data_IF_706257635157
#
_entry.id   IF_706257635157
#
_cell.length_a   1.000
_cell.length_b   1.000
_cell.length_c   1.000
_cell.angle_alpha   90.00
_cell.angle_beta   90.00
_cell.angle_gamma   90.00
#
_symmetry.space_group_name_H-M   'P 1'
#
loop_
_entity.id
_entity.type
_entity.pdbx_description
1 polymer ?
#
# COMPACT_ATOMS: atom_id res chain seq x y z
N UNK A 1 31.29 -26.89 58.55
CA UNK A 1 30.55 -26.87 56.82
C UNK A 1 30.95 -27.03 55.92
N UNK A 2 31.31 -28.50 54.86
CA UNK A 2 32.03 -28.31 53.89
C UNK A 2 31.23 -28.13 52.95
N UNK A 3 31.56 -27.60 51.48
CA UNK A 3 31.15 -27.65 50.62
C UNK A 3 31.74 -29.04 49.73
N UNK A 4 30.64 -29.05 48.44
CA UNK A 4 30.54 -30.69 47.90
C UNK A 4 31.67 -29.95 46.17
N UNK A 5 32.67 -30.89 45.76
CA UNK A 5 33.84 -30.81 45.05
C UNK A 5 32.69 -30.31 43.44
N UNK A 6 33.74 -29.51 42.49
CA UNK A 6 33.17 -29.68 41.42
C UNK A 6 32.82 -31.23 40.48
N UNK A 7 31.94 -31.63 40.13
CA UNK A 7 31.94 -32.31 38.58
C UNK A 7 32.79 -32.09 37.88
N UNK A 8 34.00 -32.76 36.98
CA UNK A 8 34.30 -32.47 35.88
C UNK A 8 33.83 -32.19 34.28
N UNK A 9 34.43 -31.06 33.63
CA UNK A 9 33.78 -30.77 32.23
C UNK A 9 34.51 -31.57 31.62
N UNK A 10 33.44 -32.34 30.94
CA UNK A 10 33.77 -33.56 29.59
C UNK A 10 33.99 -32.41 28.52
N UNK A 11 34.64 -32.20 28.06
CA UNK A 11 34.83 -31.45 26.60
C UNK A 11 34.35 -32.11 25.71
N UNK A 12 33.04 -31.36 24.29
CA UNK A 12 33.02 -32.91 23.48
C UNK A 12 34.06 -32.99 22.78
N UNK A 13 34.87 -33.81 22.48
CA UNK A 13 35.80 -34.17 21.20
C UNK A 13 35.03 -34.52 20.03
N UNK A 14 35.49 -33.00 19.37
CA UNK A 14 35.06 -33.10 17.95
C UNK A 14 35.87 -33.73 17.38
N UNK A 15 35.50 -34.34 16.14
CA UNK A 15 36.32 -35.47 14.98
C UNK A 15 37.54 -34.58 14.46
N UNK A 16 38.43 -34.60 14.84
CA UNK A 16 39.84 -33.79 13.55
C UNK A 16 39.23 -33.71 11.87
N UNK A 17 39.22 -32.86 11.44
CA UNK A 17 38.90 -31.69 10.36
C UNK A 17 38.92 -32.92 8.67
N UNK A 18 39.10 -34.08 8.89
CA UNK A 18 39.07 -34.62 7.59
C UNK A 18 38.54 -35.55 7.88
N UNK A 19 37.13 -35.98 8.65
CA UNK A 19 36.42 -36.87 8.97
C UNK A 19 34.90 -36.00 8.44
N UNK A 20 35.08 -34.79 8.66
CA UNK A 20 33.32 -34.20 8.92
C UNK A 20 33.15 -34.23 7.04
N UNK A 21 34.15 -33.93 6.12
CA UNK A 21 34.07 -33.62 4.53
C UNK A 21 33.58 -35.43 4.00
N UNK A 22 33.61 -36.55 4.94
CA UNK A 22 32.66 -37.70 3.86
C UNK A 22 31.24 -37.81 4.74
N UNK A 23 30.96 -37.32 5.65
CA UNK A 23 29.43 -37.41 6.07
C UNK A 23 28.35 -36.58 5.28
N UNK A 24 28.59 -35.75 4.72
CA UNK A 24 27.75 -34.85 3.80
C UNK A 24 27.40 -35.73 2.32
N UNK A 25 26.31 -36.38 1.89
CA UNK A 25 26.58 -36.79 0.71
C UNK A 25 26.66 -35.15 -0.24
N UNK A 26 27.36 -35.11 -1.13
CA UNK A 26 27.16 -34.09 -2.31
C UNK A 26 26.40 -34.74 -2.68
N UNK A 27 25.40 -33.08 -2.98
CA UNK A 27 24.33 -33.34 -4.09
C UNK A 27 25.03 -33.73 -5.26
N UNK A 28 25.18 -34.41 -5.98
CA UNK A 28 25.67 -34.45 -7.62
C UNK A 28 24.54 -33.45 -8.24
N UNK A 29 24.37 -32.50 -8.33
CA UNK A 29 23.50 -31.82 -8.98
C UNK A 29 23.93 -32.06 -10.67
N UNK A 30 23.28 -33.12 -11.02
CA UNK A 30 23.22 -33.64 -12.38
C UNK A 30 22.20 -32.07 -13.07
N UNK A 31 22.70 -30.84 -13.21
CA UNK A 31 22.04 -30.08 -13.90
C UNK A 31 21.67 -31.16 -15.22
N UNK A 32 20.20 -31.44 -15.00
CA UNK A 32 19.47 -32.00 -16.09
C UNK A 32 19.54 -30.63 -16.92
N UNK A 33 19.28 -30.65 -18.40
CA UNK A 33 19.04 -29.61 -19.17
C UNK A 33 18.24 -28.67 -18.85
N UNK A 34 18.28 -27.63 -17.69
CA UNK A 34 17.08 -26.54 -17.54
C UNK A 34 17.20 -25.93 -18.84
N UNK A 35 17.41 -26.47 -19.95
CA UNK A 35 17.34 -25.22 -21.17
C UNK A 35 15.60 -25.34 -21.43
N UNK A 36 15.18 -26.31 -22.06
CA UNK A 36 13.44 -26.56 -22.22
C UNK A 36 11.88 -25.81 -21.79
N UNK A 37 12.89 -25.79 -20.06
CA UNK A 37 12.04 -24.82 -19.01
C UNK A 37 12.08 -23.63 -19.29
N UNK A 38 12.75 -22.87 -19.75
CA UNK A 38 12.67 -21.66 -19.87
C UNK A 38 12.49 -21.01 -20.97
N UNK A 39 12.27 -21.97 -22.19
CA UNK A 39 11.29 -21.35 -23.88
C UNK A 39 9.68 -21.26 -23.30
N UNK A 40 9.16 -22.53 -22.56
CA UNK A 40 8.18 -22.20 -22.44
C UNK A 40 7.39 -20.82 -21.04
N UNK A 41 8.38 -20.06 -20.59
CA UNK A 41 8.08 -18.48 -20.40
C UNK A 41 7.89 -17.29 -21.37
N UNK A 42 6.03 -17.04 -21.89
CA UNK A 42 6.08 -16.68 -23.00
C UNK A 42 6.82 -15.20 -22.77
N UNK A 43 8.08 -14.84 -23.53
CA UNK A 43 8.92 -13.30 -23.20
C UNK A 43 7.40 -12.36 -23.67
N UNK A 44 7.10 -11.65 -23.00
CA UNK A 44 6.27 -10.27 -23.37
C UNK A 44 6.96 -9.38 -24.47
N UNK A 45 6.50 -9.36 -25.22
CA UNK A 45 6.66 -8.81 -26.73
C UNK A 45 7.22 -6.89 -26.57
N UNK A 46 6.89 -6.67 -25.57
CA UNK A 46 7.19 -4.85 -25.51
C UNK A 46 7.95 -4.75 -24.10
N UNK A 47 8.73 -3.94 -23.85
CA UNK A 47 9.04 -3.70 -22.35
C UNK A 47 8.11 -2.91 -21.53
N UNK A 48 7.07 -2.40 -22.30
CA UNK A 48 5.59 -1.44 -22.17
C UNK A 48 4.90 -2.63 -20.87
N UNK A 49 4.20 -4.36 -22.24
CA UNK A 49 3.52 -5.32 -21.58
C UNK A 49 3.78 -5.78 -20.14
N UNK A 50 5.54 -5.77 -20.53
CA UNK A 50 6.14 -6.53 -19.11
C UNK A 50 5.64 -5.35 -17.83
N UNK A 51 6.04 -4.31 -17.69
CA UNK A 51 5.52 -3.32 -16.88
C UNK A 51 3.92 -3.73 -16.46
N UNK A 52 3.02 -3.28 -17.45
CA UNK A 52 1.72 -3.48 -16.96
C UNK A 52 1.68 -4.84 -16.49
N UNK A 53 1.53 -5.45 -16.61
CA UNK A 53 1.22 -7.12 -16.11
C UNK A 53 2.17 -7.17 -14.54
N UNK A 54 3.14 -6.62 -14.46
CA UNK A 54 3.76 -6.31 -13.39
C UNK A 54 2.91 -4.95 -12.70
N UNK A 55 2.57 -4.07 -12.93
CA UNK A 55 1.78 -3.73 -12.11
C UNK A 55 0.39 -3.81 -11.88
N UNK A 56 -0.15 -5.04 -12.79
CA UNK A 56 -1.42 -5.78 -12.38
C UNK A 56 -1.65 -6.91 -11.38
N UNK A 57 -0.05 -7.52 -11.36
CA UNK A 57 0.13 -8.44 -10.59
C UNK A 57 0.57 -8.04 -9.21
N UNK A 58 0.77 -6.96 -9.14
CA UNK A 58 1.82 -6.28 -8.07
C UNK A 58 0.49 -5.25 -7.41
N UNK A 59 -0.44 -4.71 -7.85
CA UNK A 59 -1.66 -4.19 -7.75
C UNK A 59 -2.19 -4.79 -7.17
N UNK A 60 -2.36 -6.09 -7.82
CA UNK A 60 -3.31 -7.18 -7.34
C UNK A 60 -3.01 -8.04 -5.97
N UNK A 61 -1.87 -8.28 -5.98
CA UNK A 61 -1.20 -8.85 -5.07
C UNK A 61 -1.52 -7.63 -3.64
N UNK A 62 -1.06 -6.49 -3.74
CA UNK A 62 -1.41 -5.41 -2.46
C UNK A 62 -2.63 -5.12 -1.98
N UNK A 63 -4.30 -5.77 -3.24
CA UNK A 63 -5.03 -5.19 -3.02
C UNK A 63 -5.40 -6.80 -1.65
N UNK A 64 -5.61 -8.30 -2.51
CA UNK A 64 -5.47 -9.21 -1.90
C UNK A 64 -4.16 -9.43 -0.76
N UNK A 65 -3.33 -8.55 -0.35
CA UNK A 65 -2.64 -8.69 0.90
C UNK A 65 -2.95 -7.16 1.83
N UNK A 66 -3.94 -6.28 1.42
CA UNK A 66 -4.83 -5.51 2.17
C UNK A 66 -5.61 -5.86 2.97
N UNK A 67 -6.61 -7.10 2.05
CA UNK A 67 -7.84 -7.75 2.28
C UNK A 67 -7.51 -9.06 2.70
N UNK A 68 -6.37 -10.17 3.07
CA UNK A 68 -6.30 -11.30 3.13
C UNK A 68 -5.64 -10.87 4.93
N UNK A 69 -6.63 -11.18 5.85
CA UNK A 69 -6.83 -11.21 7.21
C UNK A 69 -7.79 -11.09 7.86
N UNK A 70 -8.86 -10.94 7.59
CA UNK A 70 -10.46 -10.88 7.96
C UNK A 70 -11.40 -10.57 7.06
N UNK A 71 -13.07 -11.23 6.62
CA UNK A 71 -14.07 -10.43 6.56
C UNK A 71 -14.12 -9.23 7.43
N UNK A 72 -13.57 -8.83 8.55
CA UNK A 72 -13.79 -8.18 9.54
C UNK A 72 -12.96 -6.61 9.30
N UNK A 73 -11.41 -7.10 8.17
CA UNK A 73 -10.93 -5.80 7.10
C UNK A 73 -11.80 -5.19 6.58
N UNK A 74 -12.29 -6.28 5.88
CA UNK A 74 -13.07 -5.47 4.58
C UNK A 74 -14.33 -4.55 4.94
N UNK A 75 -15.05 -4.92 6.02
CA UNK A 75 -16.26 -4.51 6.17
C UNK A 75 -16.13 -3.30 7.42
N UNK A 76 -14.46 -3.02 8.01
CA UNK A 76 -13.84 -1.87 8.67
C UNK A 76 -13.65 -0.78 7.48
N UNK A 77 -12.72 -1.21 6.51
CA UNK A 77 -12.69 0.02 5.43
C UNK A 77 -14.10 0.30 4.36
N UNK A 78 -15.13 -0.48 4.66
CA UNK A 78 -16.38 0.38 3.97
C UNK A 78 -17.06 1.31 5.30
N UNK A 79 -17.06 0.69 6.14
CA UNK A 79 -17.77 1.15 7.60
C UNK A 79 -17.26 2.79 7.83
N UNK A 80 -16.14 2.66 7.68
CA UNK A 80 -15.35 4.01 8.04
C UNK A 80 -16.09 5.52 6.96
N UNK A 81 -15.98 5.41 5.85
CA UNK A 81 -16.71 5.79 4.74
C UNK A 81 -17.69 6.34 5.30
N UNK A 82 -18.52 5.22 4.95
CA UNK A 82 -20.35 4.79 5.36
C UNK A 82 -20.87 5.34 6.28
N UNK A 83 -19.97 5.34 7.67
CA UNK A 83 -20.44 6.17 9.00
C UNK A 83 -19.82 7.58 8.67
N UNK A 84 -18.89 8.21 8.14
CA UNK A 84 -18.69 9.75 7.88
C UNK A 84 -19.68 10.22 6.99
N UNK A 85 -20.11 9.60 5.82
CA UNK A 85 -21.62 10.04 4.82
C UNK A 85 -22.60 10.22 5.73
N UNK A 86 -22.80 9.18 7.16
CA UNK A 86 -24.24 8.86 7.46
C UNK A 86 -24.03 10.09 8.41
N UNK A 87 -23.50 10.54 9.29
CA UNK A 87 -22.68 11.53 9.84
C UNK A 87 -23.20 12.89 9.22
N UNK A 88 -22.58 13.34 8.02
CA UNK A 88 -22.69 14.15 7.54
C UNK A 88 -24.10 14.28 6.57
N UNK A 89 -24.85 13.27 6.46
CA UNK A 89 -26.39 13.30 6.03
C UNK A 89 -26.94 13.96 7.34
N UNK A 90 -26.82 12.92 8.14
CA UNK A 90 -27.42 13.61 9.11
C UNK A 90 -27.89 14.75 9.86
N UNK A 91 -26.03 15.52 9.98
CA UNK A 91 -25.99 16.77 10.34
C UNK A 91 -26.32 18.01 9.01
N UNK A 92 -26.12 17.61 7.86
CA UNK A 92 -26.86 18.65 6.93
C UNK A 92 -28.10 18.56 6.74
N UNK A 93 -28.65 17.61 6.64
CA UNK A 93 -30.07 17.06 6.89
C UNK A 93 -31.03 17.82 7.89
N UNK A 94 -30.44 17.84 9.06
CA UNK A 94 -30.67 19.00 10.40
C UNK A 94 -30.94 19.95 9.73
N UNK A 95 -29.21 20.35 9.65
CA UNK A 95 -28.73 21.72 9.63
C UNK A 95 -29.35 22.97 8.31
N UNK A 96 -29.70 22.16 6.97
CA UNK A 96 -30.33 22.88 5.80
C UNK A 96 -31.57 22.72 6.05
N UNK A 97 -32.35 22.02 6.65
CA UNK A 97 -33.85 22.08 6.98
C UNK A 97 -34.31 23.50 7.62
N UNK A 98 -33.04 23.80 8.48
CA UNK A 98 -33.42 25.00 9.72
C UNK A 98 -33.38 26.01 8.25
N UNK A 99 -32.57 25.61 6.93
CA UNK A 99 -32.21 26.84 6.76
C UNK A 99 -32.63 27.91 4.84
N UNK A 100 -33.27 26.83 4.03
CA UNK A 100 -34.20 26.80 3.14
C UNK A 100 -33.74 25.99 2.30
N UNK A 101 -34.37 25.91 1.10
CA UNK A 101 -35.19 25.72 0.02
C UNK A 101 -35.14 25.03 -1.54
N UNK A 102 -33.73 23.82 -1.01
CA UNK A 102 -32.99 23.44 -1.96
C UNK A 102 -33.28 22.46 -2.11
N UNK A 103 -33.66 21.37 -2.60
CA UNK A 103 -33.61 19.92 -2.52
C UNK A 103 -32.64 18.99 -2.93
N UNK A 104 -31.33 19.49 -3.38
CA UNK A 104 -30.18 19.12 -4.16
C UNK A 104 -28.69 19.33 -3.45
N UNK A 105 -29.40 20.52 -2.29
CA UNK A 105 -27.45 20.91 -1.82
C UNK A 105 -26.77 19.68 -0.71
N UNK A 106 -27.68 19.21 -0.19
CA UNK A 106 -27.09 17.96 0.46
C UNK A 106 -26.49 16.39 0.02
N UNK A 107 -27.04 16.36 -0.89
CA UNK A 107 -26.49 15.30 -2.51
C UNK A 107 -24.91 16.23 -2.78
N UNK A 108 -25.43 17.26 -3.61
CA UNK A 108 -23.96 18.05 -3.82
C UNK A 108 -22.59 18.21 -2.74
N UNK A 109 -22.89 18.39 -1.37
CA UNK A 109 -22.10 18.52 -0.78
C UNK A 109 -21.32 17.24 -0.19
N UNK A 110 -22.35 16.20 -0.15
CA UNK A 110 -22.12 14.50 -0.07
C UNK A 110 -21.01 13.83 -1.14
N UNK A 111 -21.10 14.45 -2.47
CA UNK A 111 -20.31 13.98 -3.85
C UNK A 111 -18.70 14.71 -3.74
N UNK A 112 -18.88 15.73 -3.45
CA UNK A 112 -17.85 16.56 -2.78
C UNK A 112 -17.26 16.06 -2.04
N UNK A 113 -17.86 15.97 -0.29
CA UNK A 113 -16.72 14.69 0.53
C UNK A 113 -16.00 13.66 -0.24
N UNK A 114 -17.52 12.97 -0.84
CA UNK A 114 -16.63 11.20 -1.20
C UNK A 114 -15.27 11.53 -2.40
N UNK A 115 -15.29 12.50 -2.88
CA UNK A 115 -14.54 13.00 -4.08
C UNK A 115 -12.80 13.54 -3.29
N UNK A 116 -13.17 14.24 -1.91
CA UNK A 116 -12.28 14.62 -1.60
C UNK A 116 -11.40 13.84 -0.43
N UNK A 117 -12.12 12.73 -0.17
CA UNK A 117 -12.10 11.57 1.09
C UNK A 117 -11.22 10.63 0.08
N UNK A 118 -11.77 10.03 -1.09
CA UNK A 118 -10.68 9.43 -2.21
C UNK A 118 -9.38 10.70 -2.88
N UNK A 119 -9.54 11.78 -3.09
CA UNK A 119 -8.05 12.40 -3.42
C UNK A 119 -6.79 11.97 -2.11
N UNK A 120 -7.37 12.38 -1.08
CA UNK A 120 -6.75 12.20 0.51
C UNK A 120 -6.04 10.66 1.01
N UNK A 121 -6.85 9.73 0.48
CA UNK A 121 -6.90 8.80 0.99
C UNK A 121 -5.57 8.01 -0.13
N UNK A 122 -6.18 8.18 -1.41
CA UNK A 122 -4.99 7.86 -2.35
C UNK A 122 -4.00 8.36 -2.11
N UNK A 123 -3.83 9.51 -1.98
CA UNK A 123 -2.59 10.32 -1.90
C UNK A 123 -1.40 9.60 -0.47
N UNK A 124 -2.14 9.52 0.66
CA UNK A 124 -1.58 9.00 1.64
C UNK A 124 -0.96 7.67 1.64
N UNK A 125 -2.01 6.48 0.49
CA UNK A 125 -1.52 5.36 0.83
C UNK A 125 0.01 5.79 -0.57
N UNK A 126 -0.30 6.19 -1.30
CA UNK A 126 0.38 5.83 -2.05
C UNK A 126 2.26 6.73 -2.01
N UNK A 127 1.89 7.56 -1.02
CA UNK A 127 3.37 8.19 -0.35
C UNK A 127 3.83 7.08 0.86
N UNK A 128 2.62 6.58 1.49
CA UNK A 128 3.30 5.61 2.27
C UNK A 128 3.57 4.00 1.52
N UNK A 129 3.30 4.02 0.36
CA UNK A 129 4.07 2.73 -0.51
C UNK A 129 5.26 2.60 -1.08
N UNK A 130 5.83 3.96 -1.04
CA UNK A 130 6.99 3.80 -1.41
C UNK A 130 8.21 3.72 -0.43
N UNK A 131 7.48 4.24 0.65
CA UNK A 131 8.68 3.33 2.17
C UNK A 131 8.49 2.27 2.19
N UNK A 132 7.52 1.84 2.33
CA UNK A 132 7.06 0.20 2.73
C UNK A 132 7.42 -0.87 1.38
N UNK A 133 7.69 0.02 0.49
CA UNK A 133 8.33 -0.87 -0.96
C UNK A 133 10.19 -1.20 -0.74
N UNK A 134 10.35 0.46 -0.05
CA UNK A 134 11.88 0.19 -0.13
C UNK A 134 12.49 -0.41 -0.09
N UNK A 135 12.21 -1.58 0.71
CA UNK A 135 13.19 -3.18 0.72
C UNK A 135 13.19 -3.94 -0.44
N UNK A 136 11.76 -3.76 -1.06
CA UNK A 136 11.87 -4.32 -2.47
C UNK A 136 12.59 -3.32 -3.54
N UNK A 137 12.67 -2.79 -3.76
CA UNK A 137 13.32 -1.17 -4.63
C UNK A 137 15.01 -1.32 -4.92
N UNK A 138 15.21 -2.03 -3.30
CA UNK A 138 16.85 -2.50 -2.77
C UNK A 138 17.27 -3.95 -3.42
N UNK A 139 16.19 -4.84 -3.82
CA UNK A 139 16.54 -5.96 -4.24
C UNK A 139 16.31 -6.14 -5.68
N UNK A 140 15.61 -5.84 -6.09
CA UNK A 140 14.88 -5.77 -7.67
C UNK A 140 14.50 -4.51 -8.42
N UNK A 141 15.85 -4.16 -9.33
CA UNK A 141 15.62 -2.62 -9.95
C UNK A 141 14.04 -2.56 -10.75
N UNK A 142 13.35 -1.50 -9.99
CA UNK A 142 11.98 -1.05 -10.89
C UNK A 142 11.77 0.44 -10.78
N UNK A 143 11.62 0.63 -11.54
CA UNK A 143 10.92 1.69 -11.61
C UNK A 143 9.75 2.71 -10.16
N UNK A 144 10.29 3.64 -9.66
CA UNK A 144 10.00 4.00 -8.36
C UNK A 144 8.01 4.44 -9.21
N UNK A 145 7.79 5.27 -10.02
CA UNK A 145 6.51 5.01 -10.54
C UNK A 145 5.83 4.23 -10.71
N UNK A 146 6.31 2.76 -10.88
CA UNK A 146 5.00 2.09 -11.14
C UNK A 146 4.76 1.23 -9.52
N UNK A 147 4.86 1.68 -8.21
CA UNK A 147 4.89 1.22 -6.92
C UNK A 147 3.45 2.06 -6.82
N UNK A 148 3.54 3.52 -6.80
CA UNK A 148 2.93 4.87 -6.78
C UNK A 148 1.57 4.52 -7.35
N UNK A 149 1.84 4.25 -8.54
CA UNK A 149 0.32 3.98 -9.68
C UNK A 149 -0.29 2.75 -8.89
N UNK A 150 0.27 1.39 -8.09
CA UNK A 150 -0.20 0.38 -8.17
C UNK A 150 -0.97 0.80 -6.94
N UNK A 151 -0.84 1.58 -6.16
CA UNK A 151 -1.34 1.84 -4.95
C UNK A 151 -2.40 2.70 -4.82
N UNK A 152 -2.38 4.04 -5.80
CA UNK A 152 -3.24 4.19 -6.44
C UNK A 152 -4.56 3.63 -7.24
N UNK A 153 -4.25 2.61 -7.80
CA UNK A 153 -4.94 1.64 -8.21
C UNK A 153 -5.21 1.17 -7.70
N UNK A 154 -5.22 0.29 -6.71
CA UNK A 154 -5.70 -0.37 -5.14
C UNK A 154 -6.97 0.24 -4.19
N UNK A 155 -6.27 2.04 -4.72
CA UNK A 155 -7.38 2.86 -3.45
C UNK A 155 -8.48 2.99 -4.28
N UNK A 156 -8.21 3.26 -6.01
CA UNK A 156 -9.63 3.29 -6.94
C UNK A 156 -10.10 2.01 -7.27
N UNK A 157 -10.05 1.15 -6.58
CA UNK A 157 -11.12 -0.22 -6.68
C UNK A 157 -11.69 -0.09 -5.32
N UNK A 158 -11.09 0.41 -4.66
CA UNK A 158 -11.67 0.94 -3.05
C UNK A 158 -12.76 1.91 -3.60
N UNK A 159 -12.25 2.18 -4.23
CA UNK A 159 -13.23 4.02 -4.10
C UNK A 159 -14.71 3.44 -5.05
N UNK A 160 -13.96 2.65 -5.91
CA UNK A 160 -15.16 2.07 -6.84
C UNK A 160 -16.30 1.34 -6.47
N UNK A 161 -16.06 0.40 -5.11
CA UNK A 161 -16.80 -0.25 -4.50
C UNK A 161 -17.82 0.70 -3.44
N UNK A 162 -17.24 1.55 -2.77
CA UNK A 162 -17.97 2.49 -2.42
C UNK A 162 -18.81 3.59 -2.77
N UNK A 163 -17.98 4.19 -3.71
CA UNK A 163 -19.38 4.89 -5.11
C UNK A 163 -20.29 4.05 -5.50
N UNK A 164 -20.06 2.87 -5.78
CA UNK A 164 -21.33 1.90 -6.35
C UNK A 164 -22.43 1.72 -4.84
N UNK A 165 -21.65 1.50 -3.59
CA UNK A 165 -22.20 1.55 -2.67
C UNK A 165 -23.15 2.97 -2.38
N UNK A 166 -23.02 3.77 -2.99
CA UNK A 166 -23.66 5.44 -2.82
C UNK A 166 -24.59 5.16 -3.90
N UNK A 167 -24.36 5.09 -5.04
CA UNK A 167 -25.17 4.88 -6.33
C UNK A 167 -26.13 4.48 -5.75
N UNK A 168 -25.91 3.41 -5.28
CA UNK A 168 -27.20 2.23 -4.87
C UNK A 168 -28.42 2.96 -4.01
N UNK A 169 -27.73 3.63 -2.88
CA UNK A 169 -28.52 4.53 -1.88
C UNK A 169 -29.49 5.56 -2.47
N UNK A 170 -28.03 6.47 -2.89
CA UNK A 170 -28.67 7.85 -3.28
C UNK A 170 -29.79 7.70 -4.45
N UNK A 171 -30.04 6.72 -5.83
CA UNK A 171 -30.96 6.56 -6.40
C UNK A 171 -32.28 6.50 -6.51
N UNK A 172 -32.63 5.60 -5.43
CA UNK A 172 -33.90 5.31 -4.98
C UNK A 172 -34.47 6.88 -3.78
N UNK A 173 -33.65 7.92 -3.67
CA UNK A 173 -33.70 8.48 -3.13
C UNK A 173 -34.19 10.01 -4.33
N UNK A 174 -33.95 9.90 -5.43
CA UNK A 174 -34.80 10.49 -6.42
C UNK A 174 -33.45 11.73 -6.69
N UNK A 175 -32.43 12.01 -6.00
CA UNK A 175 -31.81 13.07 -6.42
C UNK A 175 -30.25 13.17 -6.80
N UNK A 176 -30.63 12.38 -8.13
CA UNK A 176 -29.64 11.96 -9.15
C UNK A 176 -30.48 12.16 -10.59
N UNK A 177 -30.27 13.10 -11.41
CA UNK A 177 -30.52 13.12 -13.11
C UNK A 177 -29.37 12.85 -13.76
N UNK A 178 -29.51 11.58 -13.96
CA UNK A 178 -28.02 11.26 -15.09
C UNK A 178 -28.47 11.66 -16.64
N UNK A 179 -28.28 13.01 -16.69
CA UNK A 179 -28.05 13.63 -17.63
C UNK A 179 -26.41 14.22 -18.65
N UNK A 180 -26.91 14.50 -19.55
CA UNK A 180 -25.79 14.85 -20.36
C UNK A 180 -24.19 15.17 -19.73
N UNK A 181 -24.47 15.59 -18.49
CA UNK A 181 -23.33 16.02 -17.51
C UNK A 181 -22.66 15.07 -16.91
N UNK A 182 -23.16 14.26 -16.80
CA UNK A 182 -22.82 12.64 -15.95
C UNK A 182 -21.67 12.24 -16.82
N UNK A 183 -21.91 12.46 -18.22
CA UNK A 183 -20.66 12.42 -19.38
C UNK A 183 -18.85 12.81 -18.73
N UNK A 184 -19.36 14.13 -18.03
CA UNK A 184 -18.20 14.89 -17.68
C UNK A 184 -17.58 13.75 -16.31
N UNK A 185 -18.29 13.20 -15.71
CA UNK A 185 -17.73 12.56 -13.96
C UNK A 185 -16.52 11.27 -15.08
N UNK A 186 -16.49 10.78 -16.10
CA UNK A 186 -15.14 9.91 -16.03
C UNK A 186 -14.20 10.73 -16.33
N UNK A 187 -13.63 11.71 -17.32
CA UNK A 187 -13.10 12.72 -17.32
C UNK A 187 -12.49 13.81 -16.34
N UNK A 188 -13.49 14.06 -15.23
CA UNK A 188 -12.81 14.97 -13.88
C UNK A 188 -12.08 13.33 -12.98
N UNK A 189 -12.66 12.36 -13.30
CA UNK A 189 -12.30 11.04 -12.66
C UNK A 189 -10.36 11.33 -13.21
N UNK A 190 -10.43 11.23 -14.45
CA UNK A 190 -9.33 11.28 -15.20
C UNK A 190 -7.93 11.78 -14.64
N UNK A 191 -8.60 13.51 -14.62
CA UNK A 191 -7.90 14.61 -14.31
C UNK A 191 -7.37 14.86 -12.59
N UNK A 192 -8.55 13.48 -11.93
CA UNK A 192 -8.19 13.60 -10.77
C UNK A 192 -7.21 12.43 -10.39
N UNK A 193 -6.64 11.71 -10.96
CA UNK A 193 -5.92 10.38 -11.23
C UNK A 193 -4.82 10.95 -11.71
N UNK A 194 -4.37 11.95 -12.55
CA UNK A 194 -3.45 12.69 -12.47
C UNK A 194 -2.33 13.50 -11.57
N UNK A 195 -3.70 14.16 -11.43
CA UNK A 195 -3.38 15.00 -10.32
C UNK A 195 -2.78 14.55 -9.04
N UNK A 196 -3.30 13.12 -8.87
CA UNK A 196 -3.43 12.12 -7.41
C UNK A 196 -2.06 11.86 -7.66
N UNK A 197 -1.37 11.12 -8.78
CA UNK A 197 -0.53 10.70 -9.44
C UNK A 197 0.99 11.79 -8.92
N UNK A 198 0.62 13.06 -9.55
CA UNK A 198 1.30 14.29 -9.88
C UNK A 198 1.81 14.46 -8.63
N UNK A 199 1.29 14.29 -7.60
CA UNK A 199 1.66 15.04 -6.05
C UNK A 199 1.62 14.15 -4.77
N UNK A 200 1.64 12.46 -5.31
CA UNK A 200 1.82 11.46 -4.88
C UNK A 200 3.65 11.52 -4.51
N UNK A 201 3.73 11.67 -6.26
CA UNK A 201 5.44 11.53 -6.63
C UNK A 201 6.28 12.48 -5.89
N UNK A 202 5.28 14.31 -5.97
CA UNK A 202 6.07 15.09 -5.46
C UNK A 202 6.32 14.95 -4.12
N UNK A 203 5.32 14.78 -3.28
CA UNK A 203 4.78 14.39 -1.47
C UNK A 203 6.42 13.40 -1.35
N UNK A 204 6.03 11.86 -2.05
CA UNK A 204 7.09 11.37 -1.98
C UNK A 204 8.58 11.19 -2.03
N UNK A 205 9.29 12.37 -2.82
CA UNK A 205 10.37 12.41 -2.83
C UNK A 205 10.34 13.46 -1.66
N UNK A 206 9.72 14.20 -1.58
CA UNK A 206 10.09 15.26 -0.25
C UNK A 206 10.27 14.39 1.04
N UNK A 207 9.13 13.61 1.22
CA UNK A 207 9.26 12.41 2.48
C UNK A 207 10.35 11.62 2.57
N UNK A 208 11.14 11.41 1.90
CA UNK A 208 12.34 10.62 1.99
C UNK A 208 13.30 11.72 2.65
N UNK A 209 13.45 13.04 1.91
CA UNK A 209 14.11 13.65 2.65
C UNK A 209 14.12 13.93 4.15
N UNK A 210 12.71 13.95 4.16
CA UNK A 210 12.48 14.41 5.45
C UNK A 210 13.26 13.54 6.60
N UNK A 211 13.14 12.18 6.32
CA UNK A 211 13.16 10.98 6.95
C UNK A 211 14.43 11.19 7.25
N UNK A 212 15.60 11.56 6.16
CA UNK A 212 17.26 11.28 6.14
C UNK A 212 17.47 12.55 7.35
N UNK A 213 17.07 13.45 7.41
CA UNK A 213 17.17 14.67 8.39
C UNK A 213 16.64 13.95 10.05
N UNK A 214 15.68 13.36 9.98
CA UNK A 214 15.97 12.65 11.14
C UNK A 214 16.85 11.67 11.32
N UNK A 215 17.48 10.76 10.16
CA UNK A 215 18.66 9.76 10.84
C UNK A 215 20.08 10.92 11.15
N UNK A 216 20.14 12.03 10.32
CA UNK A 216 21.14 12.61 10.74
C UNK A 216 21.40 13.46 12.24
N UNK A 217 19.84 13.77 12.45
CA UNK A 217 19.84 14.23 13.84
C UNK A 217 19.93 13.10 15.46
N UNK A 218 19.52 11.96 14.91
CA UNK A 218 19.52 11.27 15.79
C UNK A 218 21.27 10.63 15.76
N UNK A 219 21.99 10.86 14.58
CA UNK A 219 23.79 10.65 14.80
C UNK A 219 24.09 11.96 15.76
N UNK A 220 23.16 12.75 15.41
CA UNK A 220 24.46 14.04 15.80
C UNK A 220 24.29 14.06 17.44
N UNK A 221 22.79 13.30 17.84
CA UNK A 221 22.31 13.46 19.37
C UNK A 221 22.69 12.23 20.02
N UNK A 222 23.64 11.20 19.25
CA UNK A 222 24.20 10.02 19.68
C UNK A 222 25.23 10.48 20.00
N UNK A 223 26.20 11.25 19.30
CA UNK A 223 27.72 11.52 19.27
C UNK A 223 28.10 12.60 20.22
N UNK A 224 26.94 13.42 20.67
CA UNK A 224 26.97 14.36 21.65
C UNK A 224 26.71 13.84 22.98
N UNK A 225 26.25 12.33 23.52
CA UNK A 225 26.44 11.92 24.32
C UNK A 225 27.43 11.06 25.05
N UNK A 226 28.47 10.96 23.91
CA UNK A 226 29.77 10.51 23.75
C UNK A 226 30.68 11.23 24.22
N UNK A 227 30.41 12.44 23.87
CA UNK A 227 31.46 13.32 24.27
C UNK A 227 31.32 13.92 25.71
N UNK A 228 30.44 13.84 26.43
CA UNK A 228 30.19 14.50 27.79
C UNK A 228 30.67 13.23 28.95
N UNK A 229 31.47 12.09 28.45
CA UNK A 229 31.78 11.07 29.44
C UNK A 229 32.88 10.87 29.51
N UNK A 230 33.66 11.68 28.83
CA UNK A 230 35.19 11.57 28.55
C UNK A 230 36.04 12.92 29.05
#
# INVERSE_FOLDING_TARGET
>A
MRLPRAVGSAAPIWPSGHAFLNIVPRPTMTIAAQGSRLEAIPRPASVLQRNVNLLRELAVTQFKLKYTGSALGYVWSLVKPAMLFGIMYAVFSVLLRAGSSTPDFTVQLLFAIVIWTFFTESTVVAVNSVVASANLIRKAYFPRWIIVVASILTALMTFLINAALIIVITVPLGSMHLGLRSLAAPLLLVELLMLIIGLSLLLSSLFVYYRDVGHIWALRRSSRISATHS
#
